data_IF_137824631887
#
_entry.id   IF_137824631887
#
_cell.length_a   1.000
_cell.length_b   1.000
_cell.length_c   1.000
_cell.angle_alpha   90.00
_cell.angle_beta   90.00
_cell.angle_gamma   90.00
#
_symmetry.space_group_name_H-M   'P 1'
#
loop_
_entity.id
_entity.type
_entity.pdbx_description
1 polymer ?
#
# COMPACT_ATOMS: atom_id res chain seq x y z
N UNK A 1 9.12 60.37 25.16
CA UNK A 1 9.93 59.62 24.44
C UNK A 1 10.13 58.48 25.05
N UNK A 2 10.70 57.95 26.27
CA UNK A 2 11.11 56.64 26.59
C UNK A 2 9.79 55.64 27.03
N UNK A 3 8.63 55.98 26.95
CA UNK A 3 7.23 55.22 26.47
C UNK A 3 6.95 54.19 25.46
N UNK A 4 7.78 55.30 24.50
CA UNK A 4 7.63 55.33 22.89
C UNK A 4 8.79 54.21 22.42
N UNK A 5 10.02 54.25 23.16
CA UNK A 5 10.74 53.50 22.90
C UNK A 5 10.86 52.08 23.42
N UNK A 6 10.15 51.90 24.50
CA UNK A 6 9.59 51.16 25.28
C UNK A 6 8.72 50.11 24.49
N UNK A 7 7.82 50.67 23.89
CA UNK A 7 6.77 50.05 22.86
C UNK A 7 7.15 49.16 21.81
N UNK A 8 8.46 50.79 21.02
CA UNK A 8 8.70 49.57 19.56
C UNK A 8 9.58 48.80 20.05
N UNK A 9 10.63 48.47 21.48
CA UNK A 9 11.40 47.86 21.55
C UNK A 9 11.11 46.37 21.68
N UNK A 10 9.46 46.10 22.29
CA UNK A 10 9.12 45.23 23.14
C UNK A 10 7.90 44.75 21.72
N UNK A 11 7.38 45.34 20.61
CA UNK A 11 6.99 45.13 19.13
C UNK A 11 8.14 44.24 18.21
N UNK A 12 9.92 44.24 18.66
CA UNK A 12 10.81 44.18 17.97
C UNK A 12 11.18 42.77 18.50
N UNK A 13 10.46 42.47 19.60
CA UNK A 13 10.33 41.34 20.05
C UNK A 13 10.21 39.91 20.00
N UNK A 14 8.68 40.79 19.82
CA UNK A 14 7.31 39.92 18.99
C UNK A 14 7.75 39.51 17.72
N UNK A 15 8.19 40.19 16.97
CA UNK A 15 9.00 39.91 15.58
C UNK A 15 10.05 38.78 15.21
N UNK A 16 10.86 38.61 16.49
CA UNK A 16 12.04 37.86 16.17
C UNK A 16 11.50 36.34 16.12
N UNK A 17 10.34 36.40 17.36
CA UNK A 17 10.10 34.74 17.18
C UNK A 17 9.11 34.07 16.91
N UNK A 18 9.19 34.63 15.67
CA UNK A 18 8.05 33.84 14.05
C UNK A 18 9.24 33.20 13.64
N UNK A 19 9.25 31.91 14.23
CA UNK A 19 10.53 30.93 13.80
C UNK A 19 9.10 30.66 12.47
N UNK A 20 9.70 30.19 10.94
CA UNK A 20 8.39 29.73 9.71
C UNK A 20 8.93 28.31 10.21
N UNK A 21 7.99 27.46 11.18
CA UNK A 21 8.21 25.85 11.42
C UNK A 21 7.64 25.30 9.73
N UNK A 22 9.04 25.01 9.18
CA UNK A 22 8.64 24.38 8.31
C UNK A 22 7.89 22.77 8.33
N UNK A 23 7.01 22.85 7.89
CA UNK A 23 5.94 21.78 7.82
C UNK A 23 6.73 20.44 6.67
N UNK A 24 6.70 19.49 7.52
CA UNK A 24 7.20 18.42 5.83
C UNK A 24 5.94 17.08 6.36
N UNK A 25 5.97 16.88 5.27
CA UNK A 25 4.79 15.90 4.93
C UNK A 25 5.87 14.48 5.05
N UNK A 26 5.44 13.61 5.81
CA UNK A 26 6.23 12.08 5.76
C UNK A 26 5.36 11.20 4.72
N UNK A 27 5.64 10.34 3.91
CA UNK A 27 5.55 9.28 3.48
C UNK A 27 5.87 8.27 3.38
N UNK A 28 5.45 6.91 3.84
CA UNK A 28 5.99 5.59 3.71
C UNK A 28 5.83 5.19 2.53
N UNK A 29 6.64 4.30 2.19
CA UNK A 29 6.76 3.48 0.91
C UNK A 29 7.01 1.92 1.45
N UNK A 30 6.59 1.08 0.78
CA UNK A 30 6.61 -0.38 1.19
C UNK A 30 6.69 -1.31 0.27
N UNK A 31 7.40 -2.34 0.14
CA UNK A 31 7.10 -3.55 -0.82
C UNK A 31 6.72 -4.79 0.18
N UNK A 32 6.11 -5.78 -0.44
CA UNK A 32 5.62 -6.50 -0.01
C UNK A 32 5.19 -7.53 -1.13
N UNK A 33 6.14 -8.82 -0.93
CA UNK A 33 5.85 -9.98 -2.13
C UNK A 33 5.13 -10.63 -1.62
N UNK A 34 3.57 -11.35 -2.19
CA UNK A 34 2.46 -11.35 -2.32
C UNK A 34 2.25 -13.28 -1.90
N UNK A 35 3.40 -13.48 -2.67
CA UNK A 35 3.80 -15.29 -2.66
C UNK A 35 3.01 -16.23 -3.52
N UNK A 36 2.77 -16.09 -4.72
CA UNK A 36 2.31 -16.46 -5.71
C UNK A 36 0.40 -15.93 -5.31
N UNK A 37 0.13 -14.77 -5.27
CA UNK A 37 -1.21 -14.49 -4.95
C UNK A 37 -2.19 -15.28 -6.73
N UNK A 38 -2.57 -16.25 -6.61
CA UNK A 38 -3.51 -16.71 -7.75
C UNK A 38 -4.77 -16.61 -7.12
N UNK A 39 -5.95 -16.61 -8.43
CA UNK A 39 -6.96 -16.20 -8.33
C UNK A 39 -7.07 -17.96 -8.71
N UNK A 40 -8.79 -18.68 -9.30
CA UNK A 40 -8.86 -19.94 -9.36
C UNK A 40 -9.40 -20.06 -10.30
N UNK A 41 -8.77 -19.43 -11.45
CA UNK A 41 -9.50 -19.50 -12.78
C UNK A 41 -7.66 -19.72 -13.57
N UNK A 42 -7.98 -20.61 -14.43
CA UNK A 42 -7.08 -20.79 -15.39
C UNK A 42 -6.71 -19.39 -16.38
N UNK A 43 -5.66 -18.94 -16.57
CA UNK A 43 -5.15 -18.06 -17.67
C UNK A 43 -4.78 -18.40 -18.76
N UNK A 44 -5.39 -18.36 -20.16
CA UNK A 44 -4.78 -18.64 -21.40
C UNK A 44 -3.60 -18.37 -21.78
N UNK A 45 -2.85 -19.35 -22.18
CA UNK A 45 -1.28 -19.33 -22.11
C UNK A 45 -0.53 -19.50 -21.05
N UNK A 46 -0.92 -19.17 -20.35
CA UNK A 46 -0.32 -19.25 -18.36
C UNK A 46 0.43 -20.88 -18.08
N UNK A 47 1.23 -21.10 -17.45
CA UNK A 47 1.54 -22.60 -16.85
C UNK A 47 1.05 -22.14 -14.96
N UNK A 48 -0.53 -22.19 -15.12
CA UNK A 48 -0.70 -21.65 -13.85
C UNK A 48 -1.44 -22.81 -12.82
N UNK A 49 -1.59 -24.23 -13.92
CA UNK A 49 -2.38 -25.59 -13.27
C UNK A 49 -1.97 -26.05 -12.12
N UNK A 50 -1.01 -25.44 -11.19
CA UNK A 50 -0.50 -26.28 -9.80
C UNK A 50 -1.69 -25.12 -8.63
N UNK A 51 -1.74 -23.86 -9.46
CA UNK A 51 -3.05 -22.98 -8.34
C UNK A 51 -4.32 -22.95 -8.76
N UNK A 52 -4.81 -24.03 -9.26
CA UNK A 52 -5.92 -24.68 -9.88
C UNK A 52 -6.80 -25.55 -8.52
N UNK A 53 -8.09 -25.20 -8.24
CA UNK A 53 -9.12 -26.11 -7.68
C UNK A 53 -8.34 -27.73 -7.25
N UNK A 54 -8.21 -28.27 -8.70
CA UNK A 54 -7.61 -29.06 -9.29
C UNK A 54 -6.36 -29.42 -9.60
N UNK A 55 -5.07 -28.76 -9.20
CA UNK A 55 -4.27 -28.49 -9.25
C UNK A 55 -3.41 -28.93 -8.02
N UNK A 56 -1.93 -29.59 -7.99
CA UNK A 56 -1.20 -29.98 -7.06
C UNK A 56 -1.34 -29.26 -5.78
N UNK A 57 -1.84 -28.02 -5.71
CA UNK A 57 -1.69 -27.12 -4.03
C UNK A 57 -3.82 -27.13 -3.75
N UNK A 58 -4.23 -27.89 -4.69
CA UNK A 58 -5.67 -27.98 -4.73
C UNK A 58 -6.24 -26.55 -4.03
N UNK A 59 -5.94 -25.44 -5.31
CA UNK A 59 -6.04 -23.79 -4.83
C UNK A 59 -7.52 -23.49 -5.36
N UNK A 60 -8.23 -23.24 -4.30
CA UNK A 60 -9.90 -22.89 -4.20
C UNK A 60 -10.11 -21.67 -3.62
N UNK A 61 -11.42 -21.15 -3.62
CA UNK A 61 -12.24 -20.20 -3.16
C UNK A 61 -11.98 -20.00 -2.00
N UNK A 62 -12.16 -20.81 -1.22
CA UNK A 62 -11.77 -20.59 0.35
C UNK A 62 -10.11 -20.38 0.67
N UNK A 63 -9.09 -20.95 0.21
CA UNK A 63 -7.52 -20.81 0.38
C UNK A 63 -7.83 -18.97 -0.63
N UNK A 64 -8.41 -19.28 -1.80
CA UNK A 64 -8.05 -17.80 -2.36
C UNK A 64 -8.78 -16.59 -1.35
N UNK A 65 -9.99 -16.67 -0.50
CA UNK A 65 -10.06 -15.74 -0.08
C UNK A 65 -9.66 -15.44 1.26
N UNK A 66 -9.46 -16.72 1.89
CA UNK A 66 -8.49 -16.75 3.56
C UNK A 66 -6.85 -15.98 2.82
N UNK A 67 -6.64 -16.26 1.94
CA UNK A 67 -5.37 -15.00 1.65
C UNK A 67 -5.32 -13.87 1.42
N UNK A 68 -6.39 -13.59 0.32
CA UNK A 68 -6.87 -12.28 0.17
C UNK A 68 -6.87 -11.00 1.43
N UNK A 69 -7.35 -12.02 2.20
CA UNK A 69 -7.77 -11.30 3.71
C UNK A 69 -6.72 -10.71 4.20
N UNK A 70 -5.66 -12.31 4.77
CA UNK A 70 -4.37 -12.24 5.34
C UNK A 70 -3.56 -10.56 4.84
N UNK A 71 -3.47 -10.82 3.19
CA UNK A 71 -2.25 -10.23 2.49
C UNK A 71 -3.19 -8.61 2.93
N UNK A 72 -4.41 -8.27 2.81
CA UNK A 72 -5.09 -6.86 2.68
C UNK A 72 -4.64 -6.90 4.51
N UNK A 73 -4.23 -7.24 4.97
CA UNK A 73 -4.20 -6.92 6.59
C UNK A 73 -2.45 -6.67 7.00
N UNK A 74 -2.09 -7.31 6.06
CA UNK A 74 -0.50 -7.44 6.20
C UNK A 74 -0.14 -6.07 5.43
N UNK A 75 -0.69 -5.50 4.10
CA UNK A 75 -0.55 -4.44 3.69
C UNK A 75 -1.08 -3.27 4.10
N UNK A 76 -2.03 -3.18 5.26
CA UNK A 76 -2.44 -2.29 5.63
C UNK A 76 -1.44 -2.20 7.14
N UNK A 77 -1.10 -3.01 7.52
CA UNK A 77 -0.77 -2.85 9.01
C UNK A 77 0.63 -2.41 8.33
N UNK A 78 1.19 -2.40 7.03
CA UNK A 78 2.60 -1.76 6.68
C UNK A 78 3.08 -0.83 7.10
N UNK A 79 4.14 -0.21 7.87
CA UNK A 79 4.23 0.81 7.97
C UNK A 79 3.51 2.00 8.63
N UNK A 80 3.00 1.11 9.82
CA UNK A 80 2.54 2.07 10.93
C UNK A 80 3.05 1.88 12.42
N UNK A 81 3.84 0.98 12.06
CA UNK A 81 5.04 1.35 13.04
C UNK A 81 5.38 3.06 13.03
N UNK A 82 5.66 3.11 12.07
CA UNK A 82 6.52 4.46 11.70
C UNK A 82 5.08 5.89 11.89
N UNK A 83 4.16 5.18 10.87
CA UNK A 83 3.07 6.35 10.97
C UNK A 83 1.48 5.76 11.24
N UNK A 84 1.65 5.95 12.43
CA UNK A 84 0.23 5.54 13.05
C UNK A 84 -1.24 5.56 12.72
N UNK A 85 -1.42 4.77 12.27
CA UNK A 85 -3.38 4.92 11.28
C UNK A 85 -3.46 5.43 9.81
N UNK A 86 -1.60 6.11 9.69
CA UNK A 86 -1.95 6.01 8.23
C UNK A 86 -1.25 5.00 7.02
N UNK A 87 0.09 4.38 7.75
CA UNK A 87 0.58 3.19 6.89
C UNK A 87 1.87 3.80 5.61
N UNK A 88 1.47 2.29 4.71
CA UNK A 88 2.50 2.69 3.72
C UNK A 88 1.10 3.66 2.33
N UNK A 89 2.20 5.06 1.70
CA UNK A 89 1.45 5.74 0.66
C UNK A 89 1.55 5.07 -0.45
N UNK A 90 2.32 4.49 -0.66
CA UNK A 90 2.66 3.63 -2.18
C UNK A 90 3.01 2.06 -1.75
N UNK A 91 2.72 0.73 -1.92
CA UNK A 91 3.02 -0.33 -1.70
C UNK A 91 3.66 -1.10 -3.34
N UNK A 92 4.75 -1.22 -3.47
CA UNK A 92 5.31 -2.19 -4.08
C UNK A 92 5.13 -3.91 -4.10
N UNK A 93 4.55 -4.28 -4.78
CA UNK A 93 4.20 -5.56 -5.21
C UNK A 93 4.70 -6.73 -6.05
N UNK A 94 5.08 -7.86 -6.01
CA UNK A 94 5.51 -9.01 -6.48
C UNK A 94 4.69 -10.61 -6.34
N UNK A 95 4.48 -11.31 -7.57
CA UNK A 95 3.96 -12.43 -7.22
C UNK A 95 2.12 -11.92 -7.53
N UNK A 96 2.32 -11.13 -7.87
CA UNK A 96 0.49 -10.99 -8.62
C UNK A 96 -0.30 -11.36 -9.53
N UNK A 97 -1.12 -12.27 -9.76
CA UNK A 97 -1.17 -13.31 -10.84
C UNK A 97 -1.75 -11.70 -12.06
N UNK A 98 -2.55 -11.14 -12.10
CA UNK A 98 -4.00 -10.55 -12.79
C UNK A 98 -4.38 -9.40 -12.19
N UNK A 99 -5.11 -8.02 -12.89
CA UNK A 99 -5.69 -7.16 -12.43
C UNK A 99 -7.15 -7.58 -11.47
N UNK A 100 -7.57 -8.43 -11.46
CA UNK A 100 -8.76 -9.27 -10.89
C UNK A 100 -8.47 -9.39 -9.71
N UNK A 101 -7.31 -10.44 -9.44
CA UNK A 101 -6.86 -10.64 -7.87
C UNK A 101 -6.61 -9.58 -7.44
N UNK A 102 -5.88 -8.03 -8.04
CA UNK A 102 -5.93 -6.73 -7.83
C UNK A 102 -6.94 -6.16 -7.04
N UNK A 103 -8.46 -6.34 -7.87
CA UNK A 103 -9.53 -5.90 -7.47
C UNK A 103 -9.89 -6.65 -6.33
N UNK A 104 -9.64 -7.74 -6.38
CA UNK A 104 -10.37 -8.79 -5.01
C UNK A 104 -9.43 -8.00 -4.26
N UNK A 105 -8.61 -8.50 -4.09
CA UNK A 105 -7.37 -7.58 -2.70
C UNK A 105 -7.68 -6.07 -1.91
N UNK A 106 -7.92 -5.22 -3.31
CA UNK A 106 -7.87 -3.78 -2.74
C UNK A 106 -9.89 -3.68 -2.49
N UNK A 107 -10.39 -4.44 -2.69
CA UNK A 107 -12.22 -4.86 -1.62
C UNK A 107 -11.51 -5.00 -0.83
N UNK A 108 -10.59 -5.90 -0.32
CA UNK A 108 -10.87 -6.26 1.42
C UNK A 108 -10.86 -5.25 2.02
N UNK A 109 -11.68 -5.21 3.36
CA UNK A 109 -12.06 -4.06 4.25
C UNK A 109 -11.28 -3.47 4.68
N UNK A 110 -10.03 -3.68 4.96
CA UNK A 110 -8.30 -2.98 5.46
C UNK A 110 -7.89 -1.85 4.40
N UNK A 111 -8.16 -2.44 3.27
CA UNK A 111 -7.46 -1.52 2.23
C UNK A 111 -8.42 -0.80 1.17
N UNK A 112 -9.67 -1.32 1.33
CA UNK A 112 -10.78 -0.43 0.86
C UNK A 112 -10.98 0.79 1.21
N UNK A 113 -10.60 0.94 2.85
CA UNK A 113 -10.67 1.71 3.72
C UNK A 113 -9.87 3.11 2.94
N UNK A 114 -8.44 2.66 2.70
CA UNK A 114 -7.58 3.33 2.51
C UNK A 114 -7.34 4.20 1.01
N UNK A 115 -9.03 3.44 0.23
CA UNK A 115 -8.98 3.96 -0.74
C UNK A 115 -8.08 3.66 -2.39
N UNK A 116 -6.78 2.72 -1.89
CA UNK A 116 -5.73 2.40 -2.90
C UNK A 116 -6.27 2.29 -4.48
N UNK A 117 -5.32 2.88 -4.91
CA UNK A 117 -6.19 2.64 -7.01
C UNK A 117 -4.45 1.42 -7.14
N UNK A 118 -4.48 0.90 -8.50
CA UNK A 118 -3.18 0.33 -8.57
C UNK A 118 -2.87 0.21 -9.90
N UNK A 119 -1.76 0.22 -10.24
CA UNK A 119 -1.11 -0.17 -11.53
C UNK A 119 -0.18 -1.33 -11.47
N UNK A 120 -0.89 -2.25 -12.73
CA UNK A 120 -0.10 -3.63 -12.83
C UNK A 120 0.34 -3.83 -14.17
N UNK A 121 1.78 -4.45 -13.95
CA UNK A 121 2.74 -4.56 -15.10
C UNK A 121 2.70 -6.00 -15.80
N UNK A 122 2.00 -6.77 -16.73
CA UNK A 122 2.66 -8.07 -16.83
C UNK A 122 3.70 -8.38 -16.85
N UNK A 123 4.19 -9.47 -16.83
CA UNK A 123 5.91 -10.11 -16.99
C UNK A 123 6.10 -10.53 -17.39
N UNK A 124 7.19 -11.61 -17.82
CA UNK A 124 7.56 -12.62 -19.05
C UNK A 124 7.59 -14.14 -18.33
N UNK A 125 6.64 -13.95 -16.94
CA UNK A 125 6.60 -15.04 -15.76
C UNK A 125 6.09 -16.05 -16.38
N UNK A 126 6.10 -17.17 -17.05
CA UNK A 126 5.45 -18.53 -17.89
C UNK A 126 4.18 -18.77 -17.07
N UNK A 127 4.32 -18.34 -15.23
CA UNK A 127 2.85 -19.05 -14.89
C UNK A 127 2.12 -17.63 -14.52
N UNK A 128 2.26 -16.24 -14.80
CA UNK A 128 1.22 -15.40 -15.09
C UNK A 128 1.61 -14.54 -13.76
N UNK A 129 2.88 -15.11 -13.03
CA UNK A 129 2.80 -13.69 -11.95
C UNK A 129 3.58 -12.34 -12.35
N UNK A 130 2.68 -11.55 -11.72
CA UNK A 130 3.39 -9.84 -11.91
C UNK A 130 3.86 -9.48 -11.16
N UNK A 131 4.39 -8.13 -11.43
CA UNK A 131 4.48 -7.09 -10.26
C UNK A 131 3.38 -6.10 -10.62
N UNK A 132 2.90 -4.98 -8.98
CA UNK A 132 2.14 -4.05 -9.42
C UNK A 132 2.43 -3.27 -8.04
N UNK A 133 1.98 -2.32 -8.10
CA UNK A 133 1.98 -1.10 -7.10
C UNK A 133 0.36 -0.42 -6.79
N UNK A 134 0.33 -0.54 -5.65
CA UNK A 134 -0.70 0.35 -5.15
C UNK A 134 -0.43 1.68 -4.68
#
# INVERSE_FOLDING_TARGET
MKKNLFILALLLCFTLGASAQKKFNLYAVGFYNQENLFDTCHDEGKRDYDFLPNGSYKWNGLKYTHKLRNMAQAIADLGTDKLPGIGCAIVGMSEVENSKVLDDLTAQQPLKQRGYKYVHVEGPDRRGIDCAML
#
